data_IF_782972188071
#
_entry.id   IF_782972188071
#
_cell.length_a   1.000
_cell.length_b   1.000
_cell.length_c   1.000
_cell.angle_alpha   90.00
_cell.angle_beta   90.00
_cell.angle_gamma   90.00
#
_symmetry.space_group_name_H-M   'P 1'
#
loop_
_entity.id
_entity.type
_entity.pdbx_description
1 polymer ?
#
# COMPACT_ATOMS: atom_id res chain seq x y z
N UNK A 1 28.37 3.58 -6.93
CA UNK A 1 27.73 3.48 -5.63
C UNK A 1 26.95 3.00 -5.82
N UNK A 2 27.11 1.35 -5.87
CA UNK A 2 25.75 0.42 -5.69
C UNK A 2 24.97 0.78 -4.36
N UNK A 3 23.73 1.39 -4.23
CA UNK A 3 23.07 1.15 -3.37
C UNK A 3 22.38 -0.21 -2.95
N UNK A 4 22.64 -0.27 -1.64
CA UNK A 4 22.20 -1.63 -0.78
C UNK A 4 20.83 -1.71 -1.62
N UNK A 5 20.75 -3.10 -1.53
CA UNK A 5 18.83 -3.34 -1.79
C UNK A 5 17.96 -3.30 -0.92
N UNK A 6 17.09 -2.09 -1.02
CA UNK A 6 15.77 -1.94 -0.22
C UNK A 6 15.55 -3.61 0.37
N UNK A 7 15.85 -3.59 1.43
CA UNK A 7 16.05 -5.03 2.42
C UNK A 7 14.16 -5.35 2.54
N UNK A 8 13.67 -6.59 1.85
CA UNK A 8 12.31 -7.08 1.86
C UNK A 8 11.72 -7.52 3.17
N UNK A 9 12.71 -6.85 3.94
CA UNK A 9 12.22 -7.06 5.78
C UNK A 9 11.48 -5.94 6.13
N UNK A 10 10.59 -5.25 5.33
CA UNK A 10 9.46 -4.37 5.87
C UNK A 10 8.14 -5.30 5.30
N UNK A 11 8.00 -6.14 4.56
CA UNK A 11 7.03 -7.00 4.10
C UNK A 11 7.18 -8.91 4.54
N UNK A 12 8.36 -8.93 4.21
CA UNK A 12 8.91 -10.47 4.15
C UNK A 12 8.99 -11.03 5.65
N UNK A 13 9.73 -10.67 6.33
CA UNK A 13 10.18 -10.74 7.68
C UNK A 13 9.57 -11.29 9.28
N UNK A 14 8.13 -11.12 9.02
CA UNK A 14 7.09 -11.43 9.80
C UNK A 14 6.56 -12.91 9.60
N UNK A 15 7.12 -13.99 8.86
CA UNK A 15 6.40 -15.08 8.43
C UNK A 15 7.21 -16.27 9.18
N UNK A 16 7.98 -16.66 10.26
CA UNK A 16 8.29 -17.48 10.50
C UNK A 16 8.31 -17.60 12.17
N UNK A 17 7.46 -18.00 12.84
CA UNK A 17 7.12 -18.76 13.92
C UNK A 17 6.16 -18.86 14.32
N UNK A 18 5.61 -20.07 14.61
CA UNK A 18 4.76 -20.31 15.09
C UNK A 18 4.21 -20.15 16.94
N UNK A 19 2.77 -19.08 17.08
CA UNK A 19 2.68 -18.58 17.96
C UNK A 19 2.75 -19.43 19.82
N UNK A 20 3.42 -18.70 20.29
CA UNK A 20 3.53 -18.98 21.71
C UNK A 20 2.13 -18.85 22.40
N UNK A 21 2.21 -19.23 23.40
CA UNK A 21 0.57 -19.00 24.65
C UNK A 21 0.52 -17.55 25.18
N UNK A 22 0.63 -16.60 24.69
CA UNK A 22 0.93 -15.24 24.48
C UNK A 22 1.69 -14.59 23.23
N UNK A 23 0.20 -14.27 22.27
CA UNK A 23 0.84 -13.74 21.09
C UNK A 23 1.83 -12.25 21.62
N UNK A 24 2.70 -12.26 20.87
CA UNK A 24 3.61 -11.14 21.14
C UNK A 24 2.97 -9.94 20.41
N UNK A 25 3.65 -9.21 20.52
CA UNK A 25 2.86 -7.42 20.56
C UNK A 25 2.52 -7.16 18.97
N UNK A 26 1.45 -7.02 18.51
CA UNK A 26 1.40 -6.59 17.14
C UNK A 26 2.18 -5.66 16.41
N UNK A 27 2.39 -6.33 15.37
CA UNK A 27 3.11 -4.67 14.85
C UNK A 27 2.31 -3.57 14.64
N UNK A 28 2.99 -2.28 14.64
CA UNK A 28 2.37 -1.40 14.95
C UNK A 28 1.95 -1.55 13.26
N UNK A 29 0.43 -1.25 13.29
CA UNK A 29 0.15 -0.23 11.35
C UNK A 29 0.75 0.11 10.90
N UNK A 30 0.91 0.04 9.92
CA UNK A 30 2.13 1.02 8.59
C UNK A 30 1.52 1.70 7.79
N UNK A 31 1.88 2.63 7.38
CA UNK A 31 1.48 3.31 6.07
C UNK A 31 1.21 2.99 4.68
N UNK A 32 0.50 2.80 4.17
CA UNK A 32 0.76 2.77 2.37
C UNK A 32 0.09 3.92 1.76
N UNK A 33 1.42 5.18 1.29
CA UNK A 33 0.72 5.48 0.41
C UNK A 33 0.51 5.81 -0.67
N UNK A 34 -0.70 6.15 -1.11
CA UNK A 34 -1.09 6.32 -2.90
C UNK A 34 -0.86 8.15 -3.42
N UNK A 35 -0.62 7.90 -4.86
CA UNK A 35 -0.09 8.81 -5.17
C UNK A 35 -1.85 9.86 -5.35
N UNK A 36 -1.59 10.86 -5.47
CA UNK A 36 -2.99 11.38 -6.08
C UNK A 36 -3.00 11.21 -7.69
N UNK A 37 -4.36 11.08 -7.86
CA UNK A 37 -5.03 9.99 -9.55
C UNK A 37 -4.50 11.25 -10.43
N UNK A 38 -4.07 12.35 -9.95
CA UNK A 38 -3.47 13.11 -11.50
C UNK A 38 -2.36 14.29 -10.82
N UNK A 39 -1.19 14.30 -11.16
CA UNK A 39 0.26 15.10 -10.35
C UNK A 39 -0.47 16.12 -12.25
N UNK A 40 -0.63 17.75 -11.64
CA UNK A 40 -0.42 18.52 -12.56
C UNK A 40 1.34 18.94 -12.69
N UNK A 41 1.88 19.34 -11.76
CA UNK A 41 3.02 19.37 -12.06
C UNK A 41 4.04 18.67 -11.10
N UNK A 42 4.87 17.48 -12.07
CA UNK A 42 5.74 16.32 -11.15
C UNK A 42 7.08 17.57 -10.56
N UNK A 43 7.29 18.56 -10.62
CA UNK A 43 8.52 19.13 -9.51
C UNK A 43 7.82 19.42 -8.65
N UNK A 44 6.45 20.02 -8.24
CA UNK A 44 6.01 20.33 -6.91
C UNK A 44 5.78 19.33 -6.43
N UNK A 45 4.95 18.35 -7.03
CA UNK A 45 4.76 16.91 -6.37
C UNK A 45 5.86 16.30 -5.76
N UNK A 46 6.89 15.93 -6.33
CA UNK A 46 8.50 15.43 -6.07
C UNK A 46 8.89 16.39 -4.56
N UNK A 47 9.01 17.58 -4.58
CA UNK A 47 9.10 18.26 -3.49
C UNK A 47 8.07 17.65 -2.20
N UNK A 48 6.76 18.06 -2.61
CA UNK A 48 5.92 17.42 -1.63
C UNK A 48 5.94 15.51 -1.09
N UNK A 49 5.89 15.56 -1.74
CA UNK A 49 6.69 13.84 -1.86
C UNK A 49 7.72 13.49 -0.86
N UNK A 50 8.83 14.18 -1.10
CA UNK A 50 9.70 14.56 0.05
C UNK A 50 9.45 14.94 1.32
N UNK A 51 9.16 15.87 1.52
CA UNK A 51 8.60 16.93 2.66
C UNK A 51 7.90 15.59 3.36
N UNK A 52 6.98 15.28 2.72
CA UNK A 52 6.13 14.18 3.66
C UNK A 52 6.75 12.70 3.63
N UNK A 53 7.83 12.53 3.13
CA UNK A 53 8.77 11.40 3.73
C UNK A 53 9.77 11.28 4.85
N UNK A 54 9.79 12.71 4.88
CA UNK A 54 10.31 13.06 6.16
C UNK A 54 10.04 13.39 7.35
N UNK A 55 8.52 13.51 6.95
CA UNK A 55 7.78 13.96 8.51
C UNK A 55 7.34 12.51 8.63
N UNK A 56 7.46 11.34 8.35
CA UNK A 56 6.58 10.44 8.58
C UNK A 56 7.38 9.04 8.03
N UNK A 57 7.49 7.59 8.65
CA UNK A 57 7.79 6.59 8.19
C UNK A 57 6.64 5.66 7.37
N UNK A 58 6.62 5.54 6.16
CA UNK A 58 5.96 4.57 4.89
C UNK A 58 6.72 3.66 4.58
N UNK A 59 6.05 3.06 4.42
CA UNK A 59 6.36 1.55 4.17
C UNK A 59 6.29 1.54 2.63
N UNK A 60 5.48 1.42 1.82
CA UNK A 60 4.71 1.31 0.44
C UNK A 60 4.77 2.90 -0.28
N UNK A 61 4.94 3.26 -1.39
CA UNK A 61 4.35 4.23 -2.44
C UNK A 61 4.04 3.70 -3.65
N UNK A 62 2.90 3.64 -3.74
CA UNK A 62 1.78 2.80 -4.88
C UNK A 62 1.82 4.67 -5.71
N UNK A 63 2.53 4.51 -7.30
CA UNK A 63 2.32 5.21 -8.31
C UNK A 63 0.50 4.61 -8.95
N UNK A 64 0.00 5.47 -8.66
CA UNK A 64 -1.59 4.97 -9.26
C UNK A 64 -1.89 6.48 -10.17
N UNK A 65 -1.71 6.46 -11.38
CA UNK A 65 -2.25 7.49 -12.00
C UNK A 65 -3.45 7.44 -12.91
N UNK A 66 -4.62 7.88 -12.18
CA UNK A 66 -5.82 7.73 -13.30
C UNK A 66 -5.70 8.59 -14.36
N UNK A 67 -6.40 7.85 -15.86
CA UNK A 67 -6.28 8.25 -16.88
C UNK A 67 -5.23 8.65 -17.38
N UNK A 68 -4.10 8.63 -16.68
CA UNK A 68 -2.92 8.42 -18.01
C UNK A 68 -2.14 8.35 -18.54
N UNK A 69 -1.44 8.38 -19.80
CA UNK A 69 -0.65 7.43 -20.68
C UNK A 69 0.35 6.57 -19.85
N UNK A 70 1.08 5.63 -20.51
CA UNK A 70 2.03 5.00 -20.16
C UNK A 70 3.46 6.19 -20.17
N UNK A 71 3.68 7.31 -20.94
CA UNK A 71 4.87 7.79 -20.99
C UNK A 71 4.74 8.99 -19.62
N UNK A 72 3.53 9.14 -19.23
CA UNK A 72 3.42 10.16 -17.95
C UNK A 72 3.70 9.12 -17.12
N UNK A 73 3.03 8.01 -17.02
CA UNK A 73 3.52 6.76 -15.27
C UNK A 73 4.49 6.95 -15.66
N UNK A 74 5.69 6.43 -16.53
CA UNK A 74 7.10 6.31 -16.70
C UNK A 74 7.90 7.81 -16.36
N UNK A 75 7.08 8.87 -16.54
CA UNK A 75 7.93 9.93 -16.32
C UNK A 75 7.83 10.55 -14.88
N UNK A 76 6.28 10.18 -14.40
CA UNK A 76 6.54 10.31 -13.11
C UNK A 76 7.35 8.83 -12.30
N UNK A 77 7.12 8.09 -12.40
CA UNK A 77 7.98 7.03 -11.94
C UNK A 77 9.53 7.49 -12.14
N UNK A 78 9.84 8.25 -12.74
CA UNK A 78 11.69 8.36 -12.77
C UNK A 78 11.79 9.58 -11.99
N UNK A 79 10.85 10.50 -11.50
CA UNK A 79 10.84 11.08 -10.61
C UNK A 79 10.91 11.16 -9.27
N UNK A 80 9.70 10.28 -8.86
CA UNK A 80 9.67 10.25 -7.54
C UNK A 80 10.30 8.50 -7.25
N UNK A 81 10.19 7.85 -7.98
CA UNK A 81 11.04 6.09 -7.63
C UNK A 81 12.42 6.75 -6.41
N UNK A 82 13.14 7.40 -6.91
CA UNK A 82 14.53 7.92 -6.62
C UNK A 82 14.42 8.42 -4.90
N UNK A 83 13.27 9.72 -4.82
CA UNK A 83 13.10 9.84 -3.90
C UNK A 83 13.02 8.94 -2.70
N UNK A 84 11.64 7.89 -2.64
CA UNK A 84 11.34 6.65 -2.53
C UNK A 84 11.97 6.16 -1.99
N UNK A 85 12.75 5.69 -2.73
CA UNK A 85 13.78 4.39 -2.34
C UNK A 85 14.94 4.87 -1.50
N UNK A 86 15.03 6.68 -1.40
CA UNK A 86 15.80 7.56 -0.36
C UNK A 86 15.98 6.96 0.91
N UNK A 87 14.26 6.90 0.86
CA UNK A 87 13.79 7.37 2.19
C UNK A 87 13.34 5.62 2.95
N UNK A 88 14.02 4.32 1.78
CA UNK A 88 13.96 2.84 2.37
C UNK A 88 12.26 2.37 2.12
N UNK A 89 11.60 3.54 1.27
CA UNK A 89 10.15 3.19 0.81
C UNK A 89 9.81 2.55 0.10
N UNK A 90 8.92 1.29 -0.19
CA UNK A 90 9.09 0.09 -1.66
C UNK A 90 7.94 1.22 -2.76
N UNK A 91 8.33 0.83 -3.96
CA UNK A 91 7.65 1.28 -4.55
C UNK A 91 6.99 0.65 -5.44
N UNK A 92 5.37 0.74 -5.61
CA UNK A 92 4.79 0.06 -6.41
C UNK A 92 3.65 0.33 -7.35
N UNK A 93 3.66 -0.59 -9.17
CA UNK A 93 3.08 -0.28 -9.53
C UNK A 93 1.84 -0.29 -9.39
N UNK A 94 0.89 0.41 -10.25
CA UNK A 94 -0.66 0.00 -10.00
C UNK A 94 -0.60 -0.70 -11.68
N UNK A 95 -1.19 -1.86 -11.63
CA UNK A 95 -2.07 -2.37 -12.82
C UNK A 95 -1.02 -2.84 -14.10
N UNK A 96 -0.11 -1.87 -14.12
CA UNK A 96 1.05 -2.17 -15.57
C UNK A 96 2.26 -2.83 -14.66
N UNK A 97 2.58 -4.11 -15.16
CA UNK A 97 3.42 -5.09 -14.80
C UNK A 97 4.34 -5.11 -15.66
N UNK A 98 4.42 -4.92 -17.05
CA UNK A 98 5.54 -4.63 -17.90
C UNK A 98 6.41 -3.40 -17.00
N UNK A 99 5.87 -2.30 -17.04
CA UNK A 99 6.88 -1.10 -16.17
C UNK A 99 7.52 -1.27 -15.19
N UNK A 100 7.11 -2.10 -14.21
CA UNK A 100 7.76 -2.54 -12.83
C UNK A 100 9.26 -2.95 -13.24
N UNK A 101 9.70 -4.14 -14.34
CA UNK A 101 10.81 -4.50 -14.35
C UNK A 101 11.92 -3.19 -14.76
N UNK A 102 10.90 -2.34 -15.97
CA UNK A 102 11.90 -1.24 -17.04
C UNK A 102 12.50 -0.15 -16.22
N UNK A 103 11.23 -0.56 -15.06
CA UNK A 103 11.57 0.99 -14.38
C UNK A 103 12.22 0.65 -12.45
N UNK A 104 12.73 -0.64 -12.58
CA UNK A 104 13.33 -1.14 -11.12
C UNK A 104 12.53 -0.39 -10.04
N UNK A 105 11.32 -1.14 -9.94
CA UNK A 105 10.57 -1.21 -9.23
C UNK A 105 10.06 -2.14 -8.15
N UNK A 106 9.50 -1.92 -7.10
CA UNK A 106 9.50 -3.28 -5.60
C UNK A 106 8.57 -4.41 -6.51
N UNK A 107 7.48 -3.81 -6.98
CA UNK A 107 6.50 -4.72 -7.22
C UNK A 107 5.64 -3.80 -8.02
N UNK A 108 4.51 -4.74 -7.78
CA UNK A 108 2.71 -4.72 -8.43
C UNK A 108 1.94 -4.94 -7.46
N UNK A 109 0.50 -3.66 -7.62
CA UNK A 109 -0.56 -3.99 -7.33
C UNK A 109 -2.06 -4.39 -8.34
N UNK A 110 -2.43 -4.98 -8.50
CA UNK A 110 -3.48 -5.76 -9.28
C UNK A 110 -4.84 -5.71 -8.92
N UNK A 111 -5.66 -5.32 -9.65
CA UNK A 111 -7.11 -5.61 -8.80
C UNK A 111 -8.01 -6.76 -9.67
N UNK A 112 -8.91 -7.19 -9.66
CA UNK A 112 -9.47 -8.49 -10.26
C UNK A 112 -9.77 -8.43 -11.78
N UNK A 113 -9.72 -7.48 -12.42
CA UNK A 113 -9.92 -7.32 -13.60
C UNK A 113 -8.74 -7.18 -14.70
N UNK A 114 -7.51 -7.02 -13.80
CA UNK A 114 -6.24 -6.73 -14.83
C UNK A 114 -5.59 -8.08 -14.53
N UNK A 115 -3.90 -7.94 -14.95
CA UNK A 115 -3.57 -9.04 -15.41
C UNK A 115 -3.70 -10.13 -13.95
N UNK A 116 -3.48 -11.29 -14.67
CA UNK A 116 -3.60 -12.78 -13.55
C UNK A 116 -2.59 -12.46 -12.64
N UNK A 117 -2.29 -12.92 -11.21
CA UNK A 117 -1.24 -12.99 -10.42
C UNK A 117 -0.10 -14.21 -10.57
N UNK A 118 -0.84 -15.20 -11.31
CA UNK A 118 0.33 -16.38 -11.55
C UNK A 118 0.78 -15.38 -13.20
N UNK A 119 0.28 -14.74 -14.01
CA UNK A 119 0.57 -14.50 -15.23
C UNK A 119 2.07 -13.42 -14.94
N UNK A 120 1.93 -12.48 -13.54
CA UNK A 120 2.40 -11.50 -13.22
C UNK A 120 3.79 -11.74 -12.05
N UNK A 121 3.31 -12.71 -11.72
CA UNK A 121 4.60 -13.63 -11.08
C UNK A 121 5.48 -14.44 -11.82
N UNK A 122 5.04 -14.82 -12.73
CA UNK A 122 5.95 -15.35 -14.40
C UNK A 122 6.53 -14.41 -15.12
N UNK A 123 6.25 -12.95 -14.81
CA UNK A 123 6.95 -11.87 -15.96
C UNK A 123 7.79 -11.54 -14.83
N UNK A 124 7.56 -10.96 -13.83
CA UNK A 124 8.27 -10.22 -12.12
C UNK A 124 9.15 -11.28 -11.88
N UNK A 125 8.80 -12.53 -11.43
CA UNK A 125 10.14 -13.29 -10.81
C UNK A 125 9.12 -12.87 -9.39
N UNK A 126 10.28 -14.10 -8.51
CA UNK A 126 9.82 -14.16 -7.34
C UNK A 126 10.07 -13.24 -6.24
N UNK A 127 11.15 -12.29 -6.67
CA UNK A 127 11.06 -11.43 -5.70
C UNK A 127 10.53 -10.08 -5.61
N UNK A 128 9.11 -9.80 -6.75
CA UNK A 128 8.87 -8.89 -6.55
C UNK A 128 7.73 -8.82 -6.02
N UNK A 129 7.24 -7.78 -4.96
CA UNK A 129 5.67 -8.26 -4.27
C UNK A 129 4.86 -7.84 -5.28
N UNK A 130 3.72 -8.78 -5.04
CA UNK A 130 2.26 -8.41 -6.01
C UNK A 130 1.59 -8.43 -5.02
N UNK A 131 0.73 -7.48 -4.83
CA UNK A 131 -0.60 -7.22 -4.08
C UNK A 131 -1.76 -7.37 -4.50
N UNK A 132 -2.96 -7.92 -4.33
CA UNK A 132 -3.96 -7.94 -5.35
C UNK A 132 -5.22 -7.28 -4.03
N UNK A 133 -6.23 -6.72 -4.68
CA UNK A 133 -7.22 -6.16 -4.56
C UNK A 133 -8.32 -7.18 -4.60
N UNK A 134 -8.81 -7.64 -2.96
CA UNK A 134 -9.80 -8.41 -2.98
C UNK A 134 -11.11 -7.85 -2.36
N UNK A 135 -11.60 -6.41 -2.40
CA UNK A 135 -12.68 -5.50 -2.12
C UNK A 135 -13.20 -6.31 -0.66
N UNK A 136 -14.39 -6.72 -0.73
CA UNK A 136 -14.67 -7.45 0.72
C UNK A 136 -15.07 -8.65 1.16
N UNK A 137 -14.07 -9.61 0.27
CA UNK A 137 -14.10 -10.68 -0.34
C UNK A 137 -12.87 -11.55 0.48
N UNK A 138 -13.16 -12.60 1.94
CA UNK A 138 -12.06 -13.21 2.11
C UNK A 138 -11.77 -14.18 1.03
N UNK A 139 -13.10 -14.83 0.21
CA UNK A 139 -12.46 -16.04 -0.61
C UNK A 139 -11.35 -15.99 -1.77
N UNK A 140 -11.62 -14.91 -2.52
CA UNK A 140 -10.74 -14.23 -3.06
C UNK A 140 -9.45 -13.88 -2.63
N UNK A 141 -9.63 -13.69 -1.44
CA UNK A 141 -8.23 -13.25 -0.54
C UNK A 141 -7.27 -14.50 -0.32
N UNK A 142 -7.94 -15.32 0.06
CA UNK A 142 -7.26 -16.57 0.29
C UNK A 142 -6.93 -17.58 -0.96
N UNK A 143 -7.83 -17.20 -2.17
CA UNK A 143 -7.41 -17.70 -3.13
C UNK A 143 -5.63 -17.05 -3.79
N UNK A 144 -5.37 -15.41 -3.49
CA UNK A 144 -4.66 -14.79 -3.76
C UNK A 144 -3.24 -15.29 -2.59
N UNK A 145 -3.56 -15.69 -1.80
CA UNK A 145 -2.82 -16.08 -0.90
C UNK A 145 -2.38 -17.55 -1.18
N UNK A 146 -3.17 -18.52 -1.75
CA UNK A 146 -2.75 -19.65 -1.92
C UNK A 146 -1.94 -20.11 -3.72
N UNK A 147 -2.07 -18.65 -4.26
CA UNK A 147 -1.63 -18.15 -5.60
C UNK A 147 0.08 -17.47 -5.14
N UNK A 148 0.26 -17.32 -3.81
CA UNK A 148 1.56 -16.45 -3.72
C UNK A 148 1.43 -15.14 -3.74
N UNK A 149 0.44 -14.33 -3.61
CA UNK A 149 0.53 -12.84 -3.34
C UNK A 149 1.15 -12.41 -1.79
N UNK A 150 1.93 -11.57 -2.39
CA UNK A 150 2.52 -10.99 -0.81
C UNK A 150 2.18 -10.13 -0.30
N UNK A 151 0.89 -9.67 -0.49
CA UNK A 151 -0.47 -9.07 0.48
C UNK A 151 -1.32 -9.12 0.00
N UNK A 152 -2.72 -8.92 0.68
CA UNK A 152 -4.21 -8.93 -0.02
C UNK A 152 -4.74 -7.22 0.48
N UNK A 153 -5.36 -6.76 -0.06
CA UNK A 153 -5.92 -5.64 0.30
C UNK A 153 -7.89 -5.52 0.15
N UNK A 154 -8.36 -5.28 1.38
CA UNK A 154 -9.77 -5.20 1.78
C UNK A 154 -10.11 -3.66 1.37
N UNK A 155 -11.07 -3.44 0.97
CA UNK A 155 -12.34 -2.36 0.93
C UNK A 155 -13.17 -2.20 -0.58
N UNK A 156 -13.76 -1.03 -0.25
CA UNK A 156 -13.43 0.44 0.38
C UNK A 156 -14.09 0.36 1.89
N UNK A 157 -13.40 0.55 3.21
CA UNK A 157 -14.48 0.56 4.79
C UNK A 157 -15.10 2.01 4.73
N UNK A 158 -14.62 3.14 4.26
CA UNK A 158 -15.60 4.47 4.39
C UNK A 158 -15.99 4.58 2.96
N UNK A 159 -16.41 5.79 2.72
CA UNK A 159 -16.70 6.46 0.88
C UNK A 159 -15.57 7.13 1.06
N UNK A 160 -15.16 6.66 -0.31
CA UNK A 160 -13.89 8.05 -1.29
C UNK A 160 -14.43 7.97 -2.31
N UNK A 161 -13.86 9.68 -3.16
CA UNK A 161 -13.91 9.80 -4.45
C UNK A 161 -12.97 9.52 -4.97
N UNK A 162 -12.03 8.60 -5.02
CA UNK A 162 -10.43 8.09 -5.13
C UNK A 162 -11.09 6.92 -6.32
N UNK A 163 -12.18 6.49 -6.20
CA UNK A 163 -12.82 5.38 -7.09
C UNK A 163 -13.95 5.29 -6.88
N UNK A 164 -15.10 4.68 -7.67
CA UNK A 164 -16.09 4.24 -7.42
C UNK A 164 -16.28 3.24 -6.59
N UNK A 165 -16.93 2.96 -5.61
CA UNK A 165 -17.24 2.40 -4.46
C UNK A 165 -18.09 1.29 -4.88
N UNK A 166 -17.99 -0.22 -5.64
CA UNK A 166 -18.97 -1.04 -5.45
C UNK A 166 -19.51 -1.63 -4.44
N UNK A 167 -17.98 -2.11 -3.90
CA UNK A 167 -18.25 -3.00 -2.68
C UNK A 167 -17.57 -2.16 -1.05
N UNK A 168 -18.41 -2.30 -0.12
CA UNK A 168 -18.17 -1.66 1.08
C UNK A 168 -17.37 -3.09 1.45
N UNK A 169 -16.20 -2.50 2.50
CA UNK A 169 -15.84 -4.10 3.53
C UNK A 169 -16.26 -3.51 5.10
N UNK A 170 -16.43 -4.65 6.01
CA UNK A 170 -16.73 -4.50 7.22
C UNK A 170 -15.77 -5.15 8.21
N UNK A 171 -15.45 -4.14 8.50
CA UNK A 171 -14.43 -4.35 9.95
C UNK A 171 -14.39 -5.78 10.39
N UNK A 172 -14.84 -7.12 10.45
CA UNK A 172 -14.52 -7.99 10.88
C UNK A 172 -13.96 -9.03 9.86
N UNK A 173 -13.72 -8.43 8.15
CA UNK A 173 -12.97 -8.94 7.28
C UNK A 173 -11.87 -9.09 8.08
N UNK A 174 -11.20 -7.84 8.34
CA UNK A 174 -9.67 -7.72 9.04
C UNK A 174 -9.43 -8.44 10.18
N UNK A 175 -10.59 -8.48 10.79
CA UNK A 175 -10.15 -9.60 12.53
C UNK A 175 -9.87 -10.90 11.94
N UNK A 176 -11.18 -11.05 10.95
CA UNK A 176 -11.08 -12.83 10.75
C UNK A 176 -9.75 -12.83 10.37
N UNK A 177 -9.73 -12.23 8.97
CA UNK A 177 -7.95 -12.65 8.28
C UNK A 177 -6.99 -12.50 9.16
N UNK A 178 -6.94 -11.33 9.97
CA UNK A 178 -5.43 -11.28 10.75
C UNK A 178 -5.74 -12.54 11.71
N UNK A 179 -6.79 -13.20 12.37
CA UNK A 179 -6.58 -14.18 13.14
C UNK A 179 -6.16 -15.98 12.66
N UNK A 180 -6.91 -15.43 11.37
CA UNK A 180 -6.45 -17.04 10.27
C UNK A 180 -5.65 -17.32 8.89
N UNK A 181 -4.38 -16.05 9.05
CA UNK A 181 -3.91 -15.85 7.53
C UNK A 181 -2.72 -15.16 8.10
N UNK A 182 -1.86 -15.83 7.60
CA UNK A 182 -0.18 -15.26 8.10
C UNK A 182 0.50 -14.27 6.92
N UNK A 183 -0.27 -14.24 5.91
CA UNK A 183 -0.09 -13.05 4.39
C UNK A 183 -0.80 -11.98 5.14
N UNK A 184 -0.08 -10.63 5.02
CA UNK A 184 -0.24 -9.00 5.41
C UNK A 184 -1.58 -8.93 4.59
N UNK A 185 -2.50 -7.84 5.77
CA UNK A 185 -3.61 -6.71 4.68
C UNK A 185 -3.63 -6.00 4.65
N UNK A 186 -3.99 -4.76 3.83
CA UNK A 186 -4.08 -3.66 3.58
C UNK A 186 -5.27 -3.26 3.40
N UNK A 187 -5.84 -2.46 4.32
CA UNK A 187 -6.86 -2.02 4.68
C UNK A 187 -7.29 -0.60 3.78
N UNK A 188 -7.95 -0.43 2.83
CA UNK A 188 -8.28 1.14 1.65
C UNK A 188 -9.49 1.37 1.26
N UNK A 189 -9.57 2.55 1.20
CA UNK A 189 -11.30 3.49 0.96
C UNK A 189 -11.57 4.38 1.98
N UNK A 190 -11.09 5.39 1.47
CA UNK A 190 -11.96 6.45 2.57
C UNK A 190 -11.39 6.64 3.77
N UNK A 191 -10.21 6.37 4.47
CA UNK A 191 -9.61 5.97 5.07
C UNK A 191 -8.81 7.66 5.99
N UNK A 192 -9.29 8.10 7.09
CA UNK A 192 -8.83 9.71 7.08
C UNK A 192 -8.38 9.14 8.91
N UNK A 193 -7.60 9.98 9.46
CA UNK A 193 -6.57 10.01 10.78
C UNK A 193 -7.68 9.56 11.79
N UNK A 194 -9.35 10.34 11.59
CA UNK A 194 -10.28 9.88 12.49
C UNK A 194 -10.75 8.48 12.49
N UNK A 195 -10.48 7.51 11.35
CA UNK A 195 -10.81 6.12 11.43
C UNK A 195 -9.51 5.56 11.32
N UNK A 196 -8.39 5.73 11.21
CA UNK A 196 -6.70 5.11 11.23
C UNK A 196 -7.36 4.32 12.40
N UNK A 197 -7.45 4.83 13.21
CA UNK A 197 -7.40 3.93 15.16
C UNK A 197 -8.36 2.74 15.00
N UNK A 198 -9.48 3.03 14.54
CA UNK A 198 -10.56 1.49 14.19
C UNK A 198 -9.70 0.80 13.01
N UNK A 199 -9.44 0.97 12.13
CA UNK A 199 -8.90 0.38 11.23
C UNK A 199 -7.95 -0.83 11.45
N UNK A 200 -6.69 -0.06 12.15
CA UNK A 200 -5.84 -0.76 12.92
C UNK A 200 -6.32 -1.79 14.25
N UNK A 201 -7.17 -1.40 14.91
CA UNK A 201 -7.34 -2.11 16.11
C UNK A 201 -8.59 -3.23 15.32
N UNK A 202 -9.24 -3.46 14.08
CA UNK A 202 -10.04 -4.39 13.99
C UNK A 202 -8.83 -5.13 13.09
N UNK A 203 -7.47 -4.83 12.68
CA UNK A 203 -6.74 -5.89 12.21
C UNK A 203 -5.73 -5.28 10.84
N UNK A 204 -6.07 -4.09 10.37
CA UNK A 204 -5.41 -3.80 9.50
C UNK A 204 -3.34 -3.97 9.90
N UNK A 205 -3.08 -4.48 8.79
CA UNK A 205 -0.98 -4.16 9.27
C UNK A 205 -0.77 -3.38 8.17
N UNK A 206 -1.61 -2.79 7.45
CA UNK A 206 -1.48 -1.50 6.63
C UNK A 206 -2.99 -0.58 6.86
N UNK A 207 -2.65 0.80 6.78
CA UNK A 207 -3.75 1.70 5.37
C UNK A 207 -3.25 2.28 4.38
N UNK A 208 -4.13 2.05 3.37
CA UNK A 208 -3.92 2.69 2.25
C UNK A 208 -4.48 4.02 2.06
N UNK A 209 -3.69 5.19 2.05
CA UNK A 209 -4.09 6.45 2.01
C UNK A 209 -3.42 7.31 0.68
N UNK A 210 -4.38 8.08 -0.27
CA UNK A 210 -3.91 9.19 -0.50
C UNK A 210 -4.88 10.32 -0.37
N UNK A 211 -6.47 10.57 -0.66
CA UNK A 211 -6.74 11.87 -0.54
C UNK A 211 -6.61 12.40 1.03
N UNK A 212 -6.62 11.50 1.78
CA UNK A 212 -6.32 12.14 3.82
C UNK A 212 -4.85 12.55 3.76
N UNK A 213 -3.88 12.28 2.73
CA UNK A 213 -2.60 12.79 2.81
C UNK A 213 -2.99 14.28 1.56
N UNK A 214 -2.90 14.21 0.32
CA UNK A 214 -3.15 15.03 -0.67
C UNK A 214 -3.85 16.06 -0.92
N UNK A 215 -5.07 15.72 -0.30
CA UNK A 215 -6.36 16.98 0.31
C UNK A 215 -6.62 17.46 1.16
N UNK A 216 -5.37 17.54 2.26
CA UNK A 216 -5.49 17.70 3.50
C UNK A 216 -5.26 19.42 3.70
N UNK A 217 -6.63 19.72 4.33
CA UNK A 217 -6.42 21.32 3.79
C UNK A 217 -5.37 21.97 4.38
N UNK A 218 -4.39 21.83 5.55
CA UNK A 218 -3.30 22.25 5.65
C UNK A 218 -1.79 21.58 5.15
N UNK A 219 -1.93 21.23 4.20
CA UNK A 219 -1.08 21.05 3.30
C UNK A 219 -0.46 19.02 3.36
N UNK A 220 -0.17 18.28 2.61
CA UNK A 220 0.15 16.47 3.10
C UNK A 220 1.13 16.37 3.94
N UNK A 221 2.06 17.38 4.62
CA UNK A 221 2.63 16.85 5.58
C UNK A 221 1.74 16.76 6.80
N UNK A 222 0.78 18.11 6.78
CA UNK A 222 -0.41 17.64 8.26
C UNK A 222 -1.22 16.55 7.85
N UNK A 223 -1.53 16.40 7.23
CA UNK A 223 -2.21 14.89 6.61
C UNK A 223 -1.58 13.45 7.11
N UNK A 224 0.26 13.39 6.62
CA UNK A 224 0.66 12.26 6.85
C UNK A 224 0.93 12.51 8.61
N UNK A 225 1.00 13.09 9.07
CA UNK A 225 1.10 13.68 10.66
C UNK A 225 0.27 13.60 11.68
N UNK A 226 -1.35 13.71 11.06
CA UNK A 226 -2.40 13.38 11.37
C UNK A 226 -2.59 11.92 11.40
N UNK A 227 -2.33 11.20 10.55
CA UNK A 227 -2.56 9.76 10.48
C UNK A 227 -1.57 8.81 11.32
N UNK A 228 -0.58 9.18 11.15
CA UNK A 228 0.55 8.73 11.86
C UNK A 228 0.54 8.60 13.58
N UNK A 229 -0.19 10.20 13.87
CA UNK A 229 -0.22 10.22 15.07
C UNK A 229 -1.80 9.63 15.97
N UNK A 230 -2.63 9.32 14.83
CA UNK A 230 -3.80 8.62 15.22
C UNK A 230 -3.33 6.89 15.13
N UNK A 231 -2.24 6.54 14.31
CA UNK A 231 -1.96 4.91 14.39
C UNK A 231 -0.73 5.16 15.45
N UNK A 232 -0.41 5.63 16.45
CA UNK A 232 0.38 5.66 17.35
C UNK A 232 -0.51 5.53 18.89
N UNK A 233 -1.66 5.76 18.52
CA UNK A 233 -2.68 5.61 19.86
C UNK A 233 -2.76 4.02 19.92
N UNK A 234 -2.10 3.55 21.67
CA UNK A 234 -2.13 2.21 21.93
C UNK A 234 -3.38 2.33 22.30
N UNK A 235 -4.06 0.93 21.83
CA UNK A 235 -4.99 0.58 22.25
C UNK A 235 -5.42 -0.46 23.39
#
# INVERSE_FOLDING_TARGET
MDLPPVKKYVIGHLMTQKAPKSAPPRTPCQIYLITPPKIADLSAFARDLEAVLDAAPIAALQIRLKDATDYEIVAASKAITPIAHQHGVAVIMNDRVPLVKSLKLDGVHLGQSDMSLKEARQILGPEAMIGITCHNSRHLAMEAAENSADYVAFGAFYPTSTKEVIHMAELDTLSIWQESMEIPCVAIGGITADTAAEIYAAGADFIAVSGAVWNHPDGPVAGIKALTAALAIKV
#
